data_IF_405111434055
#
_entry.id   IF_405111434055
#
_cell.length_a   1.000
_cell.length_b   1.000
_cell.length_c   1.000
_cell.angle_alpha   90.00
_cell.angle_beta   90.00
_cell.angle_gamma   90.00
#
_symmetry.space_group_name_H-M   'P 1'
#
loop_
_entity.id
_entity.type
_entity.pdbx_description
1 polymer ?
#
# COMPACT_ATOMS: atom_id res chain seq x y z
N UNK A 1 -30.75 -8.86 20.30
CA UNK A 1 -29.45 -9.39 20.02
C UNK A 1 -28.60 -8.45 19.76
N UNK A 2 -27.10 -8.54 20.85
CA UNK A 2 -26.23 -7.50 20.95
C UNK A 2 -25.72 -7.20 19.98
N UNK A 3 -25.40 -6.93 18.53
CA UNK A 3 -24.85 -6.65 17.68
C UNK A 3 -23.52 -6.59 17.97
N UNK A 4 -22.66 -8.26 17.52
CA UNK A 4 -21.18 -8.17 17.48
C UNK A 4 -20.51 -6.75 17.27
N UNK A 5 -20.12 -6.33 17.96
CA UNK A 5 -19.15 -5.36 17.88
C UNK A 5 -18.08 -5.09 16.53
N UNK A 6 -18.36 -4.51 15.27
CA UNK A 6 -17.30 -4.59 14.04
C UNK A 6 -16.28 -4.16 14.09
N UNK A 7 -14.98 -5.00 14.38
CA UNK A 7 -13.79 -4.13 13.93
C UNK A 7 -13.11 -4.33 12.48
N UNK A 8 -12.95 -2.62 12.27
CA UNK A 8 -12.44 -2.47 10.69
C UNK A 8 -11.06 -2.36 10.49
N UNK A 9 -10.29 -2.78 9.70
CA UNK A 9 -9.03 -2.60 9.09
C UNK A 9 -8.65 -1.26 8.56
N UNK A 10 -8.92 0.16 9.20
CA UNK A 10 -8.91 1.16 8.14
C UNK A 10 -7.53 1.28 7.68
N UNK A 11 -7.02 1.07 6.52
CA UNK A 11 -5.76 1.76 5.80
C UNK A 11 -6.16 3.06 5.15
N UNK A 12 -5.18 3.93 5.74
CA UNK A 12 -5.07 5.15 4.94
C UNK A 12 -3.86 4.93 3.83
N UNK A 13 -4.26 4.77 2.89
CA UNK A 13 -3.46 4.72 1.27
C UNK A 13 -2.49 5.81 0.89
N UNK A 14 -1.52 5.34 0.76
CA UNK A 14 0.05 6.21 0.84
C UNK A 14 -0.10 7.46 1.70
N UNK A 15 -0.65 6.99 2.60
CA UNK A 15 -1.21 7.53 4.54
C UNK A 15 -2.46 8.36 3.82
N UNK A 16 -2.68 9.20 3.11
CA UNK A 16 -3.82 9.96 3.38
C UNK A 16 -3.97 10.68 2.13
N UNK A 17 -3.94 10.01 0.56
CA UNK A 17 -3.23 10.94 -0.97
C UNK A 17 -4.80 11.72 -1.74
N UNK A 18 -6.14 11.34 -0.92
CA UNK A 18 -7.26 12.36 -1.42
C UNK A 18 -6.77 13.79 -0.68
N UNK A 19 -5.88 14.15 0.42
CA UNK A 19 -5.93 15.04 1.36
C UNK A 19 -4.58 15.66 1.91
N UNK A 20 -3.95 15.20 1.57
CA UNK A 20 -2.04 15.67 1.36
C UNK A 20 -1.64 14.66 0.95
N UNK A 21 0.00 15.17 0.34
CA UNK A 21 0.63 14.54 -0.52
C UNK A 21 0.93 13.04 -0.45
N UNK A 22 0.73 12.26 -1.34
CA UNK A 22 1.06 10.68 -1.05
C UNK A 22 2.57 10.65 -0.76
N UNK A 23 2.62 9.76 0.18
CA UNK A 23 3.76 8.79 0.72
C UNK A 23 5.26 9.63 1.13
N UNK A 24 3.94 10.62 1.92
CA UNK A 24 5.02 11.33 2.66
C UNK A 24 4.96 11.73 4.15
N UNK A 25 5.88 12.21 5.08
CA UNK A 25 5.26 12.63 6.35
C UNK A 25 4.34 13.43 6.54
N UNK A 26 4.11 14.15 5.71
CA UNK A 26 2.85 15.09 6.22
C UNK A 26 1.33 13.99 5.68
N UNK A 27 1.46 13.52 4.72
CA UNK A 27 0.83 12.19 4.22
C UNK A 27 0.08 11.29 5.52
N UNK A 28 1.15 11.03 5.98
CA UNK A 28 0.68 9.57 7.38
C UNK A 28 0.51 10.68 8.68
N UNK A 29 1.29 11.81 8.34
CA UNK A 29 0.40 12.82 9.93
C UNK A 29 -0.81 12.99 9.63
N UNK A 30 -1.27 13.04 8.79
CA UNK A 30 -2.38 13.54 8.00
C UNK A 30 -3.56 12.13 8.76
N UNK A 31 -2.89 11.13 8.15
CA UNK A 31 -3.81 9.58 8.63
C UNK A 31 -3.98 9.33 9.22
N UNK A 32 -2.21 9.39 10.64
CA UNK A 32 -2.94 9.55 12.20
C UNK A 32 -3.28 10.48 12.40
N UNK A 33 -3.97 12.02 12.71
CA UNK A 33 -4.84 12.64 12.89
C UNK A 33 -6.39 12.26 12.32
N UNK A 34 -6.25 11.54 11.53
CA UNK A 34 -7.86 10.82 11.34
C UNK A 34 -7.91 10.00 11.64
N UNK A 35 -7.46 9.30 12.58
CA UNK A 35 -7.25 7.89 13.19
C UNK A 35 -7.61 6.81 12.73
N UNK A 36 -6.70 6.18 11.81
CA UNK A 36 -6.35 5.42 10.91
C UNK A 36 -5.91 3.62 11.92
N UNK A 37 -6.23 2.56 11.43
CA UNK A 37 -5.92 1.63 12.00
C UNK A 37 -4.55 1.17 11.24
N UNK A 38 -3.84 1.58 10.60
CA UNK A 38 -2.81 0.60 9.58
C UNK A 38 -2.62 1.94 8.43
N UNK A 39 -1.23 2.21 8.61
CA UNK A 39 -0.80 3.34 7.62
C UNK A 39 -0.37 2.27 6.31
N UNK A 40 -0.67 2.58 5.02
CA UNK A 40 -0.82 1.78 4.20
C UNK A 40 0.20 3.02 3.06
N UNK A 41 1.85 2.03 2.86
CA UNK A 41 2.29 2.79 1.97
C UNK A 41 3.26 1.62 0.89
N UNK A 42 4.21 2.74 -0.33
CA UNK A 42 4.70 1.92 -1.45
C UNK A 42 6.41 2.52 -0.91
N UNK A 43 7.22 1.02 -1.22
CA UNK A 43 8.44 1.01 -1.12
C UNK A 43 9.01 0.75 -2.53
N UNK A 44 10.72 1.07 -2.89
CA UNK A 44 11.05 1.20 -3.48
C UNK A 44 12.67 1.38 -2.98
N UNK A 45 13.87 1.06 -3.77
CA UNK A 45 15.12 0.79 -2.96
C UNK A 45 15.86 2.21 -4.17
N UNK A 46 17.12 2.24 -3.34
CA UNK A 46 18.04 3.58 -4.52
C UNK A 46 19.29 2.74 -4.96
N UNK A 47 19.95 3.47 -5.47
CA UNK A 47 21.11 2.90 -5.70
C UNK A 47 22.09 2.67 -4.67
N UNK A 48 21.89 3.21 -3.67
CA UNK A 48 23.01 2.98 -2.37
C UNK A 48 22.03 2.30 -1.31
N UNK A 49 20.83 1.31 -1.83
CA UNK A 49 20.05 0.07 -1.06
C UNK A 49 19.40 0.91 0.36
N UNK A 50 19.07 1.45 0.07
CA UNK A 50 18.43 2.91 0.77
C UNK A 50 16.20 2.50 0.21
N UNK A 51 16.26 1.75 1.46
CA UNK A 51 14.55 1.99 1.46
C UNK A 51 13.88 3.12 1.45
N UNK A 52 13.30 3.76 0.37
CA UNK A 52 12.20 4.92 0.49
C UNK A 52 11.11 4.52 0.11
N UNK A 53 10.11 5.53 0.74
CA UNK A 53 8.53 5.58 0.20
C UNK A 53 8.17 6.37 -0.82
N UNK A 54 7.94 5.73 -1.86
CA UNK A 54 7.57 5.90 -3.56
C UNK A 54 6.83 5.30 -4.17
N UNK A 55 5.48 5.20 -5.03
CA UNK A 55 4.37 4.52 -5.27
C UNK A 55 5.31 4.22 -6.74
N UNK A 56 6.28 4.85 -7.41
CA UNK A 56 6.54 4.25 -8.80
C UNK A 56 8.17 3.96 -8.63
N UNK A 57 8.48 3.29 -9.69
CA UNK A 57 9.84 3.14 -9.86
C UNK A 57 10.78 4.27 -10.41
N UNK A 58 9.94 4.80 -10.84
CA UNK A 58 10.81 6.01 -11.29
C UNK A 58 10.27 7.58 -11.05
N UNK A 59 10.76 8.81 -10.51
CA UNK A 59 10.11 9.94 -10.50
C UNK A 59 8.99 10.11 -11.22
N UNK A 60 7.77 10.43 -10.83
CA UNK A 60 6.85 10.78 -11.40
C UNK A 60 6.33 12.51 -12.06
N UNK A 61 6.25 13.16 -13.22
CA UNK A 61 6.43 14.28 -13.98
C UNK A 61 5.15 14.39 -13.58
N UNK A 62 3.55 13.92 -12.68
CA UNK A 62 2.67 15.00 -12.21
C UNK A 62 2.63 15.10 -10.88
N UNK A 63 3.82 14.53 -9.89
CA UNK A 63 4.11 14.49 -8.86
C UNK A 63 5.58 15.17 -8.34
N UNK A 64 6.45 15.36 -9.67
CA UNK A 64 7.55 15.66 -9.09
C UNK A 64 8.24 17.34 -9.61
N UNK A 65 8.84 18.08 -8.47
CA UNK A 65 9.41 18.97 -9.45
C UNK A 65 11.04 18.70 -9.32
N UNK A 66 11.84 19.17 -9.81
CA UNK A 66 13.27 18.63 -9.84
C UNK A 66 13.57 20.32 -9.14
N UNK A 67 15.39 19.85 -9.40
CA UNK A 67 16.09 20.73 -8.20
C UNK A 67 15.84 22.53 -8.31
N UNK A 68 15.70 22.57 -9.69
CA UNK A 68 15.33 23.72 -10.36
C UNK A 68 13.58 24.61 -9.86
N UNK A 69 13.04 23.49 -9.24
CA UNK A 69 11.42 24.17 -8.84
C UNK A 69 10.75 23.96 -10.10
N UNK A 70 11.37 23.36 -11.14
CA UNK A 70 10.37 22.90 -12.65
C UNK A 70 9.77 21.36 -12.41
N UNK A 71 8.90 21.72 -12.94
CA UNK A 71 7.70 20.26 -12.70
C UNK A 71 9.01 19.33 -13.56
N UNK A 72 8.97 18.00 -13.74
CA UNK A 72 9.46 17.33 -14.32
C UNK A 72 8.79 16.72 -15.79
N UNK A 73 9.82 17.45 -17.00
CA UNK A 73 9.41 16.89 -18.38
C UNK A 73 9.31 15.70 -18.49
N UNK A 74 8.22 14.53 -19.09
CA UNK A 74 8.37 13.41 -19.27
C UNK A 74 9.02 12.33 -18.52
N UNK A 75 9.15 11.44 -17.97
CA UNK A 75 9.57 10.32 -17.25
C UNK A 75 10.77 10.76 -16.77
N UNK A 76 10.83 10.68 -15.56
CA UNK A 76 11.67 10.99 -14.30
C UNK A 76 12.61 10.08 -14.23
N UNK A 77 14.44 10.28 -13.78
CA UNK A 77 14.79 8.86 -13.33
C UNK A 77 14.21 8.02 -12.90
N UNK A 78 14.57 6.91 -12.89
CA UNK A 78 14.78 5.74 -12.02
C UNK A 78 14.82 5.88 -10.79
N UNK A 79 14.29 5.14 -9.46
CA UNK A 79 15.04 5.55 -7.88
C UNK A 79 16.19 4.89 -8.05
N UNK A 80 16.36 3.62 -8.21
CA UNK A 80 17.17 2.63 -8.59
C UNK A 80 18.69 3.17 -8.90
N UNK A 81 18.78 4.17 -9.80
CA UNK A 81 19.13 4.82 -10.69
C UNK A 81 20.52 6.19 -9.57
N UNK A 82 19.57 6.41 -8.57
CA UNK A 82 19.69 7.87 -7.63
C UNK A 82 20.39 7.02 -6.59
N UNK A 83 21.25 7.66 -5.90
CA UNK A 83 21.68 7.83 -4.19
C UNK A 83 20.58 8.62 -3.41
N UNK A 84 20.36 8.07 -2.05
CA UNK A 84 19.30 9.14 -1.23
C UNK A 84 20.12 10.23 -1.07
N UNK A 85 20.56 10.73 -1.28
CA UNK A 85 21.42 11.84 -1.12
C UNK A 85 21.19 12.76 -2.28
N UNK A 86 20.84 12.13 -3.76
CA UNK A 86 20.61 12.53 -5.24
C UNK A 86 19.17 12.77 -5.21
N UNK A 87 18.46 12.03 -3.82
CA UNK A 87 16.88 11.89 -4.61
C UNK A 87 16.18 12.95 -3.53
N UNK A 88 16.90 13.16 -2.51
CA UNK A 88 16.59 14.02 -1.62
C UNK A 88 16.36 15.81 -1.99
N UNK A 89 17.27 15.75 -3.32
CA UNK A 89 17.19 17.08 -3.85
C UNK A 89 15.78 17.31 -5.16
N UNK A 90 15.04 16.35 -5.27
CA UNK A 90 13.07 16.36 -5.62
C UNK A 90 12.69 16.91 -4.44
N UNK A 91 11.40 17.58 -5.59
CA UNK A 91 10.18 18.02 -4.31
C UNK A 91 9.06 17.50 -4.98
N UNK A 92 8.37 16.81 -3.85
CA UNK A 92 7.19 15.29 -3.86
C UNK A 92 5.71 16.16 -3.13
N UNK A 93 6.16 17.36 -2.65
CA UNK A 93 5.05 18.08 -1.58
C UNK A 93 3.42 18.79 -2.36
N UNK A 94 3.68 18.32 -4.10
CA UNK A 94 2.74 19.13 -4.87
C UNK A 94 2.20 18.00 -6.01
N UNK A 95 0.94 17.54 -6.42
CA UNK A 95 0.56 17.74 -7.37
C UNK A 95 0.97 18.44 -8.78
N UNK A 96 1.24 18.53 -9.82
CA UNK A 96 1.48 18.71 -11.14
C UNK A 96 -0.10 19.61 -11.71
N UNK A 97 -0.47 20.91 -10.99
CA UNK A 97 -1.90 21.34 -11.07
C UNK A 97 -2.58 21.32 -12.91
N UNK A 98 -1.81 21.00 -13.51
CA UNK A 98 -1.96 20.88 -15.16
C UNK A 98 -1.85 19.26 -15.57
N UNK A 99 -2.08 18.57 -14.45
CA UNK A 99 -2.01 17.24 -15.12
C UNK A 99 -3.56 16.32 -14.74
N UNK A 100 -4.09 15.53 -15.24
CA UNK A 100 -5.04 14.97 -15.52
C UNK A 100 -5.03 14.41 -13.74
N UNK A 101 -4.39 13.67 -13.57
CA UNK A 101 -4.06 13.79 -11.71
C UNK A 101 -4.69 14.35 -11.12
N UNK A 102 -4.22 15.68 -10.87
CA UNK A 102 -4.86 16.60 -10.24
C UNK A 102 -6.21 17.08 -9.94
N UNK A 103 -7.11 16.44 -10.95
CA UNK A 103 -8.38 16.32 -11.17
C UNK A 103 -8.93 15.24 -10.18
N UNK A 104 -8.46 14.22 -9.80
CA UNK A 104 -8.87 12.94 -9.03
C UNK A 104 -8.86 13.70 -7.84
N UNK A 105 -7.80 14.76 -7.46
CA UNK A 105 -7.93 15.30 -6.09
C UNK A 105 -7.74 16.39 -5.38
N UNK A 106 -9.25 17.27 -5.79
CA UNK A 106 -9.65 19.07 -5.76
C UNK A 106 -9.16 19.19 -4.23
N UNK A 107 -9.37 17.87 -3.24
CA UNK A 107 -8.70 18.71 -1.88
C UNK A 107 -8.15 18.46 -1.22
N UNK A 108 -6.68 17.48 -2.18
CA UNK A 108 -5.57 17.96 -1.30
C UNK A 108 -4.60 18.96 -0.91
N UNK A 109 -4.07 18.92 0.27
CA UNK A 109 -3.70 20.21 0.40
C UNK A 109 -1.99 19.94 0.12
N UNK A 110 -1.47 20.95 -0.58
CA UNK A 110 -0.09 20.73 -0.84
C UNK A 110 0.62 21.45 -0.08
N UNK A 111 2.02 20.83 -0.09
CA UNK A 111 3.19 21.21 1.30
C UNK A 111 4.39 21.06 0.35
N UNK A 112 4.92 22.28 0.15
CA UNK A 112 6.25 22.59 -0.64
C UNK A 112 7.36 22.69 -0.09
N UNK A 113 8.33 21.80 -0.64
CA UNK A 113 9.72 21.28 0.38
C UNK A 113 9.57 20.55 1.10
N UNK A 114 8.56 19.16 0.50
CA UNK A 114 8.54 17.83 1.11
C UNK A 114 9.11 17.42 -0.11
N UNK A 115 10.54 16.13 0.87
CA UNK A 115 11.05 14.85 0.06
C UNK A 115 10.62 13.35 0.45
N UNK A 116 11.08 12.73 -0.88
CA UNK A 116 10.69 10.96 -0.53
C UNK A 116 11.33 10.74 1.05
N UNK A 117 10.61 10.61 1.83
CA UNK A 117 10.94 9.84 3.13
C UNK A 117 11.47 8.77 2.79
N UNK A 118 13.11 8.07 3.78
CA UNK A 118 13.00 6.68 3.75
C UNK A 118 11.60 6.31 4.93
N UNK A 119 11.82 4.80 4.54
CA UNK A 119 10.87 4.02 5.55
C UNK A 119 11.02 4.59 6.77
N UNK A 120 12.43 4.50 7.52
CA UNK A 120 12.41 4.65 8.93
C UNK A 120 12.15 5.98 9.47
N UNK A 121 11.62 7.61 8.59
CA UNK A 121 11.35 7.88 8.84
C UNK A 121 10.11 8.26 9.28
N UNK A 122 9.11 7.45 8.35
CA UNK A 122 7.05 7.37 9.21
C UNK A 122 7.59 6.15 10.27
N UNK A 123 8.92 5.53 10.16
CA UNK A 123 8.18 4.83 12.08
C UNK A 123 9.05 5.70 13.35
N UNK A 124 9.64 6.62 12.64
CA UNK A 124 9.98 7.63 13.66
C UNK A 124 8.94 9.06 14.21
N UNK A 125 8.29 9.16 12.85
CA UNK A 125 7.02 10.08 13.01
C UNK A 125 5.90 8.95 13.66
N UNK A 126 5.98 7.75 13.67
CA UNK A 126 4.67 7.12 14.45
C UNK A 126 5.34 7.21 16.15
N UNK A 127 6.48 7.45 16.27
CA UNK A 127 7.06 7.08 17.91
C UNK A 127 6.83 8.54 18.01
N UNK A 128 7.09 9.48 17.36
CA UNK A 128 6.90 11.00 18.18
C UNK A 128 5.18 10.92 17.98
N UNK A 129 4.55 10.25 17.15
CA UNK A 129 2.82 10.49 17.66
C UNK A 129 2.07 9.99 19.16
N UNK A 130 3.17 9.05 19.98
CA UNK A 130 3.03 8.28 21.06
C UNK A 130 1.96 7.35 20.40
N UNK A 131 2.13 6.83 19.00
CA UNK A 131 1.26 5.67 18.94
C UNK A 131 1.91 4.19 18.83
N UNK A 132 1.19 3.45 20.00
CA UNK A 132 1.61 1.93 19.84
C UNK A 132 1.34 1.21 19.76
N UNK A 133 0.05 1.35 18.54
CA UNK A 133 -0.79 0.21 18.39
C UNK A 133 -0.86 0.18 16.72
N UNK A 134 -0.53 1.59 15.81
CA UNK A 134 -1.15 1.71 14.54
C UNK A 134 0.05 0.37 13.49
N UNK A 135 -0.96 0.07 12.74
CA UNK A 135 0.00 -0.93 12.38
C UNK A 135 0.61 -0.50 10.67
N UNK A 136 1.54 -1.16 9.82
CA UNK A 136 1.79 -0.87 8.61
C UNK A 136 1.51 -1.78 7.84
N UNK A 137 1.09 -1.26 6.47
CA UNK A 137 0.89 -2.44 5.29
C UNK A 137 2.08 -1.87 4.36
N UNK A 138 3.27 -2.62 3.84
CA UNK A 138 4.16 -2.21 3.22
C UNK A 138 4.43 -2.77 1.92
N UNK A 139 4.26 -1.69 0.98
CA UNK A 139 4.08 -2.82 -0.64
C UNK A 139 5.44 -2.63 -1.21
N UNK A 140 6.45 -3.57 -2.04
CA UNK A 140 7.30 -3.91 -2.54
C UNK A 140 6.84 -3.14 -4.01
N UNK A 141 7.20 -2.07 -4.69
CA UNK A 141 7.21 -1.76 -5.90
C UNK A 141 8.23 -2.34 -7.09
N UNK A 142 7.92 -3.88 -7.35
CA UNK A 142 8.76 -4.20 -8.24
C UNK A 142 7.73 -4.52 -9.54
N UNK A 143 8.26 -5.10 -10.17
CA UNK A 143 7.82 -5.53 -11.31
C UNK A 143 8.70 -6.36 -12.53
N UNK A 144 7.86 -8.05 -12.57
CA UNK A 144 8.87 -9.24 -13.15
C UNK A 144 8.57 -8.55 -14.70
N UNK A 145 8.31 -7.52 -15.58
CA UNK A 145 8.20 -7.18 -16.71
C UNK A 145 9.32 -6.30 -16.92
N UNK A 146 9.73 -5.99 -16.12
CA UNK A 146 10.89 -4.52 -15.83
C UNK A 146 11.48 -4.82 -15.32
N UNK A 147 12.65 -5.87 -14.73
CA UNK A 147 13.12 -6.09 -13.89
C UNK A 147 14.84 -5.10 -13.65
N UNK A 148 14.75 -4.47 -15.00
CA UNK A 148 16.28 -3.55 -14.96
C UNK A 148 15.99 -2.61 -13.91
N UNK A 149 14.31 -1.88 -13.39
CA UNK A 149 14.37 -0.62 -12.56
C UNK A 149 14.38 -0.64 -11.26
N UNK A 150 14.70 -1.95 -11.15
CA UNK A 150 14.22 -1.76 -9.26
C UNK A 150 15.55 -3.38 -8.87
N UNK A 151 15.84 -3.55 -7.58
CA UNK A 151 16.73 -4.39 -7.44
C UNK A 151 15.47 -5.62 -7.59
N UNK A 152 16.56 -6.69 -7.83
CA UNK A 152 15.98 -8.43 -7.59
C UNK A 152 14.84 -8.79 -6.25
N UNK A 153 13.60 -9.29 -6.60
CA UNK A 153 12.90 -9.49 -4.99
C UNK A 153 13.69 -10.01 -3.37
N UNK A 154 13.86 -10.45 -4.39
CA UNK A 154 14.95 -11.74 -2.29
C UNK A 154 16.21 -10.47 -2.20
N UNK A 155 16.48 -9.32 -3.29
CA UNK A 155 17.49 -8.07 -2.45
C UNK A 155 16.77 -7.17 -1.68
N UNK A 156 15.09 -7.31 -2.54
CA UNK A 156 14.15 -6.10 -2.13
C UNK A 156 14.02 -6.47 -0.78
N UNK A 157 12.80 -7.76 -0.30
CA UNK A 157 12.83 -8.67 0.74
C UNK A 157 14.00 -8.51 1.57
N UNK A 158 15.45 -8.75 1.69
CA UNK A 158 15.71 -8.32 2.81
C UNK A 158 16.40 -7.13 2.83
N UNK A 159 16.44 -6.08 2.48
CA UNK A 159 16.69 -4.62 2.63
C UNK A 159 15.26 -4.35 3.50
N UNK A 160 14.27 -4.02 2.99
CA UNK A 160 13.04 -4.47 3.89
C UNK A 160 13.07 -4.99 4.98
N UNK A 161 12.95 -5.37 4.83
CA UNK A 161 12.90 -6.87 6.36
C UNK A 161 14.23 -6.22 7.37
N UNK A 162 14.98 -5.70 6.72
CA UNK A 162 16.43 -5.49 7.59
C UNK A 162 15.88 -3.76 8.18
N UNK A 163 15.50 -3.16 7.24
CA UNK A 163 15.17 -1.82 7.83
C UNK A 163 13.74 -2.02 8.75
N UNK A 164 12.70 -3.05 8.98
CA UNK A 164 11.95 -2.65 9.78
C UNK A 164 12.20 -3.46 11.05
N UNK A 165 13.30 -4.58 10.77
CA UNK A 165 13.94 -5.20 11.77
C UNK A 165 14.69 -4.09 12.73
N UNK A 166 15.62 -3.05 11.80
CA UNK A 166 16.51 -2.04 12.49
C UNK A 166 15.69 -1.18 13.26
N UNK A 167 14.36 -0.91 13.25
CA UNK A 167 13.36 -0.22 14.15
C UNK A 167 12.72 -1.05 14.96
N UNK A 168 12.67 -1.97 14.98
CA UNK A 168 11.86 -3.26 15.77
C UNK A 168 10.40 -3.03 15.60
N UNK A 169 9.75 -2.82 14.19
CA UNK A 169 8.65 -2.65 13.58
C UNK A 169 7.59 -3.78 13.34
N UNK A 170 8.49 -5.04 13.57
CA UNK A 170 8.04 -5.78 12.45
C UNK A 170 6.59 -7.10 13.40
N UNK A 171 6.37 -6.42 14.58
CA UNK A 171 5.61 -7.35 14.90
C UNK A 171 3.96 -6.26 14.45
N UNK A 172 3.81 -5.11 13.96
CA UNK A 172 2.97 -4.37 13.76
C UNK A 172 3.06 -4.27 11.98
N UNK A 173 3.78 -4.79 11.49
CA UNK A 173 3.99 -5.02 9.92
C UNK A 173 3.62 -5.94 8.93
N UNK A 174 2.92 -5.53 7.93
CA UNK A 174 2.43 -6.80 7.20
C UNK A 174 3.07 -5.87 5.79
N UNK A 175 3.63 -7.09 4.88
CA UNK A 175 4.42 -6.91 3.48
C UNK A 175 3.14 -7.30 2.64
N UNK A 176 2.86 -6.61 1.70
CA UNK A 176 1.99 -6.62 0.26
C UNK A 176 2.96 -6.61 -1.07
N UNK A 177 2.57 -7.21 -1.82
CA UNK A 177 3.04 -6.68 -3.12
C UNK A 177 2.11 -7.61 -4.84
N UNK A 178 2.20 -7.04 -5.37
CA UNK A 178 1.60 -7.64 -6.92
C UNK A 178 2.67 -8.56 -7.46
N UNK A 179 4.05 -8.41 -7.17
CA UNK A 179 5.29 -9.40 -7.14
C UNK A 179 5.37 -10.59 -6.44
N UNK A 180 4.40 -11.60 -6.40
CA UNK A 180 4.77 -12.56 -5.61
C UNK A 180 5.53 -13.53 -5.26
N UNK A 181 7.31 -13.24 -5.84
CA UNK A 181 8.20 -13.74 -5.95
C UNK A 181 9.11 -13.07 -4.90
N UNK A 182 8.39 -11.28 -4.45
CA UNK A 182 8.96 -10.61 -3.23
C UNK A 182 8.15 -11.49 -2.08
N UNK A 183 7.02 -11.94 -2.17
CA UNK A 183 6.07 -12.76 -0.61
C UNK A 183 6.81 -13.47 -0.59
N UNK A 184 6.87 -14.59 -1.54
CA UNK A 184 7.61 -16.00 -1.15
C UNK A 184 9.35 -15.65 -0.35
N UNK A 185 10.09 -14.49 -0.99
CA UNK A 185 11.58 -14.32 -0.66
C UNK A 185 10.94 -13.76 1.52
N UNK A 186 10.22 -13.38 1.59
CA UNK A 186 9.12 -12.49 2.46
C UNK A 186 9.08 -13.56 3.38
N UNK A 187 8.28 -14.79 3.31
CA UNK A 187 7.54 -15.75 4.14
C UNK A 187 9.16 -16.87 4.42
N UNK A 188 9.97 -17.11 3.37
CA UNK A 188 11.17 -17.90 3.63
C UNK A 188 12.45 -17.02 4.81
N UNK A 189 11.99 -15.85 5.00
CA UNK A 189 13.38 -14.99 5.70
C UNK A 189 12.59 -14.67 6.68
N UNK A 190 11.41 -14.19 6.88
CA UNK A 190 10.34 -13.72 8.47
C UNK A 190 9.43 -14.48 8.38
N UNK A 191 8.96 -15.33 8.05
CA UNK A 191 7.72 -16.22 8.43
C UNK A 191 6.59 -15.75 9.66
N UNK A 192 7.15 -15.01 10.34
CA UNK A 192 6.10 -14.15 11.65
C UNK A 192 5.61 -12.69 10.86
N UNK A 193 6.06 -12.45 10.03
CA UNK A 193 5.68 -11.15 9.20
C UNK A 193 4.43 -11.39 8.44
N UNK A 194 3.08 -10.96 8.54
CA UNK A 194 2.23 -11.60 7.38
C UNK A 194 2.22 -10.78 5.73
N UNK A 195 2.04 -11.84 5.21
CA UNK A 195 2.34 -11.47 3.50
C UNK A 195 0.79 -11.32 2.74
N UNK A 196 0.53 -9.89 2.25
CA UNK A 196 -0.52 -9.82 1.51
C UNK A 196 -0.43 -9.89 -0.03
N UNK A 197 -1.25 -10.62 0.16
CA UNK A 197 -1.44 -10.67 -1.53
C UNK A 197 -2.32 -10.01 -2.36
N UNK A 198 -1.54 -9.07 -3.60
CA UNK A 198 -2.35 -7.95 -3.78
C UNK A 198 -3.07 -9.08 -5.22
N UNK A 199 -3.48 -8.67 -5.98
CA UNK A 199 -4.33 -9.18 -6.92
C UNK A 199 -5.70 -8.25 -7.47
N UNK A 200 -5.21 -7.96 -9.28
CA UNK A 200 -6.46 -7.89 -9.89
C UNK A 200 -6.57 -7.99 -11.16
N UNK A 201 -7.46 -7.97 -11.98
CA UNK A 201 -7.98 -9.05 -13.43
C UNK A 201 -8.42 -7.80 -14.16
N UNK A 202 -8.52 -6.82 -13.74
CA UNK A 202 -8.82 -5.66 -14.29
C UNK A 202 -8.26 -5.13 -15.92
N UNK A 203 -8.62 -4.19 -16.96
CA UNK A 203 -8.29 -4.26 -18.25
C UNK A 203 -7.41 -2.96 -18.19
N UNK A 204 -6.73 -2.72 -16.87
CA UNK A 204 -5.68 -1.40 -16.42
C UNK A 204 -4.32 -2.47 -15.95
N UNK A 205 -4.84 -3.59 -15.27
CA UNK A 205 -3.63 -4.42 -15.10
C UNK A 205 -4.21 -5.80 -14.77
N UNK A 206 -3.54 -6.83 -15.05
CA UNK A 206 -3.71 -8.35 -15.09
C UNK A 206 -2.70 -8.70 -14.20
N UNK A 207 -2.31 -9.27 -12.95
CA UNK A 207 -1.95 -9.99 -12.44
C UNK A 207 -1.43 -11.84 -12.32
N UNK A 208 -2.94 -11.64 -12.17
CA UNK A 208 -2.93 -13.33 -12.22
C UNK A 208 -2.88 -14.02 -13.85
N UNK A 209 -3.55 -12.94 -14.71
CA UNK A 209 -3.23 -13.89 -16.14
C UNK A 209 -3.97 -15.17 -16.20
N UNK A 210 -4.99 -15.45 -15.52
CA UNK A 210 -5.58 -16.57 -16.05
C UNK A 210 -5.64 -17.03 -17.41
N UNK A 211 -5.79 -16.34 -18.21
CA UNK A 211 -5.33 -17.00 -19.96
C UNK A 211 -4.20 -17.44 -20.36
N UNK A 212 -3.10 -16.80 -19.64
CA UNK A 212 -1.87 -17.66 -19.50
C UNK A 212 -1.57 -19.16 -18.87
N UNK A 213 -0.16 -19.99 -19.52
CA UNK A 213 0.08 -21.40 -18.59
C UNK A 213 0.69 -20.55 -17.54
N UNK A 214 1.17 -19.72 -17.49
CA UNK A 214 2.25 -18.69 -16.50
C UNK A 214 2.10 -17.60 -16.29
N UNK A 215 2.05 -16.64 -14.58
CA UNK A 215 1.69 -15.55 -15.23
C UNK A 215 2.91 -15.43 -14.06
N UNK A 216 4.38 -14.42 -15.02
CA UNK A 216 5.34 -13.51 -14.04
C UNK A 216 5.56 -13.46 -12.67
N UNK A 217 4.01 -12.55 -12.18
CA UNK A 217 3.75 -12.14 -11.33
C UNK A 217 3.74 -13.16 -10.16
N UNK A 218 3.14 -14.65 -10.22
CA UNK A 218 2.46 -15.04 -9.21
C UNK A 218 3.71 -16.00 -8.20
N UNK A 219 4.97 -15.68 -8.57
CA UNK A 219 5.72 -16.86 -8.38
C UNK A 219 5.42 -18.63 -8.65
N UNK A 220 5.00 -18.98 -9.68
CA UNK A 220 4.92 -20.14 -10.28
C UNK A 220 3.54 -21.01 -9.92
N UNK A 221 2.73 -19.80 -9.06
CA UNK A 221 1.55 -20.22 -8.35
C UNK A 221 0.18 -20.21 -10.22
N UNK A 222 -0.64 -20.92 -9.93
CA UNK A 222 -1.58 -20.61 -11.15
C UNK A 222 -3.29 -20.94 -10.96
N UNK A 223 -4.01 -20.32 -11.43
CA UNK A 223 -5.77 -19.99 -10.61
C UNK A 223 -6.27 -21.43 -11.33
N UNK A 224 -5.55 -22.08 -12.56
CA UNK A 224 -6.38 -23.33 -12.78
C UNK A 224 -6.00 -24.54 -12.21
N UNK A 225 -5.33 -24.43 -11.74
CA UNK A 225 -4.77 -25.72 -10.47
C UNK A 225 -5.35 -25.62 -9.27
N UNK A 226 -6.28 -24.06 -9.34
CA UNK A 226 -6.98 -24.16 -8.20
C UNK A 226 -8.64 -23.81 -8.32
N UNK A 227 -8.94 -24.58 -9.10
CA UNK A 227 -10.48 -24.55 -9.65
C UNK A 227 -10.78 -23.68 -9.92
N UNK A 228 -10.38 -22.33 -10.75
CA UNK A 228 -10.33 -20.96 -10.82
C UNK A 228 -10.18 -20.08 -9.58
N UNK A 229 -10.48 -20.63 -8.38
CA UNK A 229 -10.16 -19.97 -7.25
C UNK A 229 -8.94 -18.94 -6.72
N UNK A 230 -9.17 -17.39 -6.83
CA UNK A 230 -7.85 -16.41 -6.60
C UNK A 230 -7.59 -16.89 -4.90
N UNK A 231 -8.68 -16.83 -4.11
CA UNK A 231 -8.68 -17.17 -2.81
C UNK A 231 -7.92 -18.24 -2.18
N UNK A 232 -8.26 -19.77 -2.58
CA UNK A 232 -7.36 -20.83 -3.02
C UNK A 232 -6.18 -20.34 -3.36
N UNK A 233 -5.45 -20.39 -4.00
CA UNK A 233 -4.56 -19.36 -5.20
C UNK A 233 -3.52 -19.00 -4.23
N UNK A 234 -4.00 -17.87 -3.47
CA UNK A 234 -3.50 -17.28 -2.34
C UNK A 234 -3.53 -18.00 -0.93
N UNK A 235 -4.07 -19.13 -0.21
CA UNK A 235 -4.39 -19.74 0.50
C UNK A 235 -2.93 -20.55 0.50
N UNK A 236 -3.00 -21.13 -1.03
CA UNK A 236 -1.61 -22.05 -1.28
C UNK A 236 -0.39 -21.56 -1.44
N UNK A 237 0.04 -20.41 -1.60
CA UNK A 237 0.96 -19.94 -1.49
C UNK A 237 0.84 -18.83 -0.30
N UNK A 238 0.60 -19.30 0.44
CA UNK A 238 1.09 -18.94 2.27
C UNK A 238 0.53 -18.04 2.15
N UNK A 239 -0.40 -16.82 1.78
CA UNK A 239 -1.19 -15.08 2.29
C UNK A 239 -1.78 -15.41 3.21
N UNK A 240 -1.43 -14.82 4.31
CA UNK A 240 -2.50 -14.66 5.56
C UNK A 240 -3.43 -13.60 5.14
N UNK A 241 -3.37 -12.64 4.39
CA UNK A 241 -4.25 -11.42 3.69
C UNK A 241 -4.30 -11.77 1.69
N UNK A 242 -5.71 -12.04 1.53
CA UNK A 242 -5.78 -11.19 0.28
C UNK A 242 -6.57 -9.71 -0.31
N UNK A 243 -5.88 -9.44 -1.19
CA UNK A 243 -5.82 -8.27 -1.04
C UNK A 243 -6.30 -7.25 -2.41
N UNK A 244 -7.54 -7.85 -3.03
CA UNK A 244 -7.84 -7.70 -4.33
C UNK A 244 -8.53 -5.88 -4.96
N UNK A 245 -7.93 -5.66 -6.26
CA UNK A 245 -8.89 -4.54 -6.71
C UNK A 245 -10.63 -4.98 -5.91
N UNK A 246 -11.16 -3.61 -5.41
CA UNK A 246 -12.38 -3.89 -4.97
C UNK A 246 -13.48 -3.93 -6.42
N UNK A 247 -13.59 -3.47 -7.64
CA UNK A 247 -14.25 -3.86 -8.69
C UNK A 247 -13.89 -5.09 -9.10
N UNK A 248 -12.70 -5.99 -8.70
CA UNK A 248 -13.27 -7.70 -9.25
C UNK A 248 -13.51 -8.52 -8.06
N UNK A 249 -14.16 -7.88 -7.20
CA UNK A 249 -14.52 -8.62 -5.98
C UNK A 249 -16.26 -8.79 -6.21
N UNK A 250 -16.65 -10.71 -5.79
CA UNK A 250 -18.16 -10.54 -5.68
C UNK A 250 -18.42 -11.19 -4.59
N UNK A 251 -19.30 -11.17 -4.08
CA UNK A 251 -19.74 -12.07 -2.55
C UNK A 251 -19.32 -13.26 -2.47
N UNK A 252 -19.56 -14.00 -3.45
CA UNK A 252 -18.81 -15.47 -3.49
C UNK A 252 -17.75 -15.52 -3.48
N UNK A 253 -16.60 -14.70 -3.94
CA UNK A 253 -15.27 -14.93 -3.36
C UNK A 253 -14.68 -14.50 -2.41
N UNK A 254 -15.84 -13.65 -1.54
CA UNK A 254 -15.42 -12.90 -0.31
C UNK A 254 -15.83 -14.27 0.40
N UNK A 255 -16.92 -14.89 0.43
CA UNK A 255 -17.45 -15.56 1.56
C UNK A 255 -16.42 -17.25 0.99
N UNK A 256 -15.97 -17.25 0.08
CA UNK A 256 -14.62 -18.49 0.21
C UNK A 256 -13.85 -17.94 1.10
N UNK A 257 -12.93 -16.98 0.55
CA UNK A 257 -11.71 -16.51 0.94
C UNK A 257 -11.89 -16.33 2.56
N UNK A 258 -13.17 -15.81 3.48
CA UNK A 258 -13.08 -16.33 4.99
C UNK A 258 -13.28 -17.85 5.27
N UNK A 259 -13.96 -18.50 4.60
CA UNK A 259 -14.07 -20.11 4.98
C UNK A 259 -12.60 -20.63 4.91
N UNK A 260 -11.84 -20.28 4.16
CA UNK A 260 -10.55 -20.61 4.18
C UNK A 260 -9.71 -19.45 4.95
N UNK A 261 -10.22 -18.71 5.90
CA UNK A 261 -9.08 -18.00 6.93
C UNK A 261 -8.41 -17.16 6.37
N UNK A 262 -8.59 -16.90 5.20
CA UNK A 262 -7.48 -15.44 4.60
C UNK A 262 -8.63 -14.27 5.34
N UNK A 263 -8.14 -13.03 6.03
CA UNK A 263 -8.62 -11.97 5.80
C UNK A 263 -8.57 -11.12 4.46
N UNK A 264 -9.24 -9.86 4.07
CA UNK A 264 -9.72 -9.48 3.00
C UNK A 264 -9.89 -8.36 3.08
N UNK A 265 -8.66 -7.41 2.68
CA UNK A 265 -8.50 -6.20 2.52
C UNK A 265 -8.50 -5.21 1.24
N UNK A 266 -9.98 -5.06 0.56
CA UNK A 266 -9.65 -4.07 -0.76
C UNK A 266 -9.38 -3.61 -1.17
N UNK A 267 -8.75 -2.81 -2.28
CA UNK A 267 -8.33 -1.49 -2.71
C UNK A 267 -8.57 -1.23 -4.24
N UNK A 268 -8.58 0.06 -4.19
CA UNK A 268 -8.47 1.56 -3.19
C UNK A 268 -9.84 1.92 -3.36
N UNK A 269 -10.47 1.97 -2.33
CA UNK A 269 -12.19 2.21 -1.99
C UNK A 269 -12.13 3.76 -2.03
N UNK A 270 -13.08 4.61 -2.24
CA UNK A 270 -12.94 5.68 -2.29
C UNK A 270 -14.56 6.50 -2.20
N UNK A 271 -15.55 5.55 -2.68
CA UNK A 271 -16.80 5.82 -3.07
C UNK A 271 -17.34 5.17 -1.36
N UNK A 272 -18.37 6.08 -0.59
CA UNK A 272 -19.05 6.07 0.38
C UNK A 272 -19.88 4.65 -0.08
N UNK A 273 -20.63 4.32 -1.08
CA UNK A 273 -21.18 3.24 -1.31
C UNK A 273 -20.45 1.81 -1.69
N UNK A 274 -19.35 2.01 -2.12
CA UNK A 274 -18.34 1.06 -2.17
C UNK A 274 -17.71 0.31 -0.72
N UNK A 275 -17.96 1.61 0.18
CA UNK A 275 -17.40 1.28 1.20
C UNK A 275 -18.71 0.41 2.06
N UNK A 276 -19.60 0.62 2.28
CA UNK A 276 -20.75 0.25 2.99
C UNK A 276 -20.80 -1.53 2.25
N UNK A 277 -21.40 -1.53 1.14
CA UNK A 277 -21.41 -2.66 0.33
C UNK A 277 -20.39 -4.00 0.87
N UNK A 278 -19.12 -3.27 1.09
CA UNK A 278 -17.90 -4.23 1.27
C UNK A 278 -17.50 -4.55 2.53
N UNK A 279 -18.54 -3.60 3.50
CA UNK A 279 -18.62 -3.81 5.10
C UNK A 279 -19.52 -4.83 5.39
N UNK A 280 -20.66 -4.65 4.72
CA UNK A 280 -21.65 -5.44 4.46
C UNK A 280 -21.30 -7.21 4.18
N UNK A 281 -20.46 -7.22 3.15
CA UNK A 281 -20.27 -8.17 2.72
C UNK A 281 -18.85 -8.99 3.26
N UNK A 282 -18.28 -8.55 4.70
CA UNK A 282 -17.68 -8.52 5.81
C UNK A 282 -16.07 -9.09 5.60
N UNK A 283 -15.54 -7.59 3.93
CA UNK A 283 -13.98 -7.63 4.46
C UNK A 283 -13.73 -7.33 5.86
N UNK A 284 -12.26 -7.61 5.88
CA UNK A 284 -11.74 -7.48 6.99
C UNK A 284 -11.15 -5.83 7.64
N UNK A 285 -11.02 -5.31 5.88
CA UNK A 285 -10.06 -3.71 5.83
C UNK A 285 -10.99 -3.30 4.30
N UNK A 286 -10.58 -2.19 4.86
CA UNK A 286 -10.46 -1.28 3.29
C UNK A 286 -8.71 -0.44 3.29
N UNK A 287 -8.45 -0.18 2.06
CA UNK A 287 -7.62 0.65 1.84
C UNK A 287 -7.97 1.61 1.12
N UNK A 288 -8.10 3.37 1.48
CA UNK A 288 -8.82 4.33 1.10
C UNK A 288 -7.61 5.44 0.88
N UNK A 289 -7.82 6.14 -0.36
CA UNK A 289 -7.63 7.54 -0.45
C UNK A 289 -7.98 8.61 0.26
N UNK A 290 -9.38 7.87 1.03
CA UNK A 290 -9.82 8.95 1.61
C UNK A 290 -10.65 8.35 3.23
N UNK A 291 -9.24 8.26 4.06
CA UNK A 291 -10.07 7.78 5.36
C UNK A 291 -10.45 8.29 5.79
N UNK A 292 -10.88 9.44 6.07
CA UNK A 292 -12.16 10.57 6.88
C UNK A 292 -12.74 10.11 6.01
N UNK A 293 -13.60 9.90 4.72
CA UNK A 293 -14.93 9.30 4.67
C UNK A 293 -15.00 7.76 4.96
N UNK A 294 -13.86 7.09 4.89
CA UNK A 294 -14.26 5.56 5.42
C UNK A 294 -14.29 5.28 7.21
N UNK A 295 -13.94 6.25 7.68
CA UNK A 295 -13.90 6.09 9.38
C UNK A 295 -15.62 6.87 9.39
N UNK A 296 -15.79 8.29 8.69
CA UNK A 296 -17.39 8.44 9.13
C UNK A 296 -18.02 7.19 8.44
N UNK A 297 -18.13 6.41 7.52
CA UNK A 297 -19.24 5.71 6.93
C UNK A 297 -18.89 4.53 7.98
N UNK A 298 -17.42 3.87 8.23
CA UNK A 298 -17.47 2.99 9.36
C UNK A 298 -18.45 3.60 10.89
N UNK A 299 -18.00 4.86 11.30
CA UNK A 299 -18.71 4.88 12.54
C UNK A 299 -20.82 5.10 12.01
N UNK A 300 -21.19 5.30 11.19
CA UNK A 300 -22.36 5.48 10.60
C UNK A 300 -23.20 3.49 10.63
N UNK A 301 -21.90 2.53 10.42
CA UNK A 301 -21.88 1.21 10.27
C UNK A 301 -21.64 0.47 11.72
N UNK A 302 -21.86 1.26 12.93
CA UNK A 302 -21.02 0.53 14.47
C UNK A 302 -20.01 0.01 13.89
N UNK A 303 -18.74 0.49 13.32
CA UNK A 303 -17.54 0.18 13.61
C UNK A 303 -16.75 0.42 14.67
N UNK A 304 -16.05 -0.66 15.25
CA UNK A 304 -14.94 0.36 16.32
C UNK A 304 -13.69 1.69 15.50
N UNK A 305 -13.84 2.55 15.99
CA UNK A 305 -13.17 3.49 15.07
C UNK A 305 -11.59 3.67 16.06
N UNK A 306 -10.68 3.62 15.76
CA UNK A 306 -9.36 3.68 16.73
C UNK A 306 -9.06 4.70 17.06
N UNK A 307 -8.56 5.51 17.57
CA UNK A 307 -8.68 7.15 18.54
C UNK A 307 -6.97 7.50 17.58
N UNK A 308 -7.48 8.68 17.36
CA UNK A 308 -6.59 10.14 16.89
C UNK A 308 -5.19 10.15 17.25
N UNK A 309 -4.28 9.93 16.75
CA UNK A 309 -3.29 10.58 17.56
C UNK A 309 -2.86 11.30 16.56
N UNK A 310 -3.03 13.26 16.62
CA UNK A 310 -2.21 13.63 15.85
C UNK A 310 -0.67 13.74 16.34
N UNK A 311 0.46 13.96 15.18
CA UNK A 311 1.65 14.62 15.25
C UNK A 311 2.06 15.70 14.44
N UNK A 312 2.56 16.80 14.95
CA UNK A 312 3.38 17.80 14.57
C UNK A 312 4.62 17.18 13.69
N UNK A 313 5.12 17.76 12.16
CA UNK A 313 5.94 17.69 11.53
C UNK A 313 7.49 18.39 12.11
#
# INVERSE_FOLDING_TARGET
MAGSVKALDIQGHRGARGLAPENTLAGFARALAIGVTTLEMDCAVTRDDVVVVSHDRSLDPDLVRGPDGQWLTGAGPLIRDLTYEKLQRYDVGRINPASAYAKRWPEQQPLDGVRIPKLADVFSLVRKSGNNEVRFNIETKISPLAPAETVAPEVFACLLLAAIRAAGMADRTSIQSFDWRTLAAVQAKAPAIPTVYLTTVSGFMDNIQADRSASPWTAGHHVSRHGGSIPRMVKIAGGAVWSPYYGDLVPAAVHEARVLGLKIVPWTVNEPGDMRRLIEWGVDGIISDRPDILRRVGAEMDVVLPPATPVTL
#
